data_IF_241245070361
#
_entry.id   IF_241245070361
#
_cell.length_a   1.000
_cell.length_b   1.000
_cell.length_c   1.000
_cell.angle_alpha   90.00
_cell.angle_beta   90.00
_cell.angle_gamma   90.00
#
_symmetry.space_group_name_H-M   'P 1'
#
loop_
_entity.id
_entity.type
_entity.pdbx_description
1 polymer ?
#
# COMPACT_ATOMS: atom_id res chain seq x y z
N UNK A 1 30.40 -42.13 19.60
CA UNK A 1 28.91 -41.56 19.54
C UNK A 1 29.54 -40.77 18.28
N UNK A 2 29.71 -41.13 17.13
CA UNK A 2 29.73 -40.73 15.83
C UNK A 2 28.01 -40.68 15.27
N UNK A 3 28.17 -39.03 15.24
CA UNK A 3 26.33 -38.75 15.05
C UNK A 3 27.02 -38.48 13.12
N UNK A 4 25.83 -39.27 12.51
CA UNK A 4 24.81 -39.30 11.16
C UNK A 4 23.96 -38.25 11.25
N UNK A 5 24.57 -37.11 10.39
CA UNK A 5 23.49 -35.74 9.66
C UNK A 5 23.71 -36.11 8.19
N UNK A 6 23.32 -36.65 7.83
CA UNK A 6 23.41 -36.72 6.42
C UNK A 6 22.08 -36.51 5.99
N UNK A 7 21.60 -35.25 6.06
CA UNK A 7 19.95 -35.22 5.15
C UNK A 7 19.60 -33.85 5.08
N UNK A 8 20.03 -32.48 4.71
CA UNK A 8 19.11 -31.79 3.77
C UNK A 8 19.74 -30.73 3.45
N UNK A 9 18.84 -29.99 1.76
CA UNK A 9 19.12 -29.91 0.70
C UNK A 9 18.70 -28.06 0.41
N UNK A 10 19.81 -27.56 -0.12
CA UNK A 10 19.01 -26.17 -0.98
C UNK A 10 20.01 -26.37 -1.98
N UNK A 11 19.59 -26.47 -3.65
CA UNK A 11 20.04 -25.84 -4.43
C UNK A 11 20.20 -24.17 -4.80
N UNK A 12 21.34 -23.63 -5.29
CA UNK A 12 21.44 -22.15 -5.02
C UNK A 12 20.64 -21.67 -6.70
N UNK A 13 19.71 -21.83 -6.92
CA UNK A 13 18.19 -21.61 -7.92
C UNK A 13 18.38 -20.00 -7.96
N UNK A 14 18.78 -19.22 -9.32
CA UNK A 14 18.83 -18.15 -9.58
C UNK A 14 17.83 -17.09 -9.30
N UNK A 15 17.76 -16.01 -8.85
CA UNK A 15 16.18 -15.14 -8.79
C UNK A 15 16.82 -13.77 -7.93
N UNK A 16 17.42 -12.82 -8.71
CA UNK A 16 18.23 -11.58 -8.38
C UNK A 16 16.22 -10.79 -8.09
N UNK A 17 16.13 -10.35 -7.03
CA UNK A 17 15.33 -8.51 -6.36
C UNK A 17 16.01 -8.45 -5.46
N UNK A 18 17.07 -7.79 -6.02
CA UNK A 18 18.04 -6.90 -4.48
C UNK A 18 17.27 -5.43 -4.20
N UNK A 19 16.25 -5.70 -3.26
CA UNK A 19 15.43 -4.61 -2.88
C UNK A 19 14.64 -4.50 -1.43
N UNK A 20 15.50 -4.89 -0.57
CA UNK A 20 15.37 -5.01 0.86
C UNK A 20 15.52 -3.32 1.40
N UNK A 21 14.28 -2.45 1.07
CA UNK A 21 14.49 -1.45 1.80
C UNK A 21 13.78 -1.28 2.83
N UNK A 22 13.63 -1.26 4.37
CA UNK A 22 12.86 -1.30 5.19
C UNK A 22 11.59 -0.79 5.34
N UNK A 23 10.55 -1.55 4.88
CA UNK A 23 9.21 -1.12 4.75
C UNK A 23 9.10 -0.41 6.41
N UNK A 24 8.92 0.60 6.49
CA UNK A 24 8.35 1.62 7.73
C UNK A 24 6.85 1.14 7.35
N UNK A 25 6.12 0.64 8.33
CA UNK A 25 4.87 0.93 8.61
C UNK A 25 4.32 2.21 8.26
N UNK A 26 3.69 2.14 7.18
CA UNK A 26 3.00 4.08 7.33
C UNK A 26 2.31 3.91 8.19
N UNK A 27 1.79 5.16 9.17
CA UNK A 27 1.10 5.15 10.09
C UNK A 27 0.01 5.70 9.48
N UNK A 28 -1.19 4.71 9.72
CA UNK A 28 -2.88 5.19 9.55
C UNK A 28 -3.13 5.89 10.71
N UNK A 29 -3.58 6.94 10.03
CA UNK A 29 -4.65 8.01 11.01
C UNK A 29 -5.67 7.97 10.87
N UNK A 30 -6.63 7.38 11.71
CA UNK A 30 -7.69 7.39 12.45
C UNK A 30 -8.34 8.72 12.08
N UNK A 31 -9.51 9.09 11.48
CA UNK A 31 -9.68 10.16 10.94
C UNK A 31 -11.67 10.18 11.60
N UNK A 32 -12.04 9.07 12.08
CA UNK A 32 -13.89 8.88 12.58
C UNK A 32 -13.91 9.48 13.01
N UNK A 33 -13.36 10.66 13.91
CA UNK A 33 -13.60 11.14 14.95
C UNK A 33 -13.66 12.47 14.63
N UNK A 34 -13.27 13.07 13.58
CA UNK A 34 -13.48 14.60 12.86
C UNK A 34 -14.36 14.55 11.70
N UNK A 35 -15.12 13.25 11.27
CA UNK A 35 -16.28 13.58 10.97
C UNK A 35 -16.16 13.85 9.24
N UNK A 36 -15.03 13.32 8.63
CA UNK A 36 -14.72 14.08 7.38
C UNK A 36 -15.82 13.22 5.91
N UNK A 37 -16.07 13.89 5.28
CA UNK A 37 -16.99 13.48 4.15
C UNK A 37 -16.37 13.39 3.10
N UNK A 38 -16.26 12.63 2.17
CA UNK A 38 -15.50 12.43 0.65
C UNK A 38 -16.60 13.45 -0.09
N UNK A 39 -16.09 14.62 -0.63
CA UNK A 39 -15.76 15.46 -1.45
C UNK A 39 -16.65 15.06 -3.19
N UNK A 40 -16.70 13.52 -3.38
CA UNK A 40 -17.49 13.07 -4.41
C UNK A 40 -18.76 12.31 -4.12
N UNK A 41 -18.57 11.53 -2.96
CA UNK A 41 -19.48 10.87 -2.68
C UNK A 41 -19.81 10.83 -1.89
N UNK A 42 -19.92 11.56 -0.67
CA UNK A 42 -20.80 11.56 0.33
C UNK A 42 -20.11 10.87 1.57
N UNK A 43 -19.76 9.92 1.48
CA UNK A 43 -19.15 8.94 2.65
C UNK A 43 -18.26 9.43 3.51
N UNK A 44 -18.38 8.77 5.10
CA UNK A 44 -17.87 8.96 5.82
C UNK A 44 -16.57 8.54 5.27
N UNK A 45 -15.39 8.74 6.27
CA UNK A 45 -13.83 8.96 5.85
C UNK A 45 -13.45 8.20 7.72
N UNK A 46 -13.48 7.05 7.58
CA UNK A 46 -12.54 6.25 8.93
C UNK A 46 -10.93 6.52 9.13
N UNK A 47 -10.63 6.25 8.13
CA UNK A 47 -9.02 5.82 8.09
C UNK A 47 -8.49 6.50 6.99
N UNK A 48 -7.13 7.59 7.35
CA UNK A 48 -6.29 7.82 5.55
C UNK A 48 -4.73 7.98 6.26
N UNK A 49 -3.87 7.11 5.51
CA UNK A 49 -2.49 7.25 5.26
C UNK A 49 -2.01 8.68 5.51
N UNK A 50 -2.10 9.56 5.69
CA UNK A 50 -2.08 10.86 5.85
C UNK A 50 -2.93 12.14 6.28
N UNK A 51 -2.66 13.00 6.80
CA UNK A 51 -3.14 14.32 7.66
C UNK A 51 -4.23 14.84 6.70
N UNK A 52 -5.42 15.04 7.22
CA UNK A 52 -6.50 16.24 6.37
C UNK A 52 -6.33 17.08 6.28
N UNK A 53 -6.27 17.72 5.00
CA UNK A 53 -5.88 19.34 5.06
C UNK A 53 -6.95 20.05 4.94
N UNK A 54 -7.11 21.30 5.75
CA UNK A 54 -8.47 22.18 5.12
C UNK A 54 -8.87 22.75 4.37
N UNK A 55 -7.69 22.46 3.62
CA UNK A 55 -7.12 23.43 2.33
C UNK A 55 -7.80 22.84 0.51
N UNK A 56 -7.68 21.43 0.76
CA UNK A 56 -8.23 20.32 -0.68
C UNK A 56 -9.43 19.38 -0.05
N UNK A 57 -10.15 19.21 -1.03
CA UNK A 57 -11.01 18.18 -1.31
C UNK A 57 -10.64 16.78 -0.57
N UNK A 58 -10.77 16.60 0.51
CA UNK A 58 -10.48 14.82 0.64
C UNK A 58 -11.67 13.74 0.22
N UNK A 59 -10.87 13.07 -0.02
CA UNK A 59 -11.50 11.40 -0.88
C UNK A 59 -11.45 10.31 -0.50
N UNK A 60 -12.56 9.53 -0.46
CA UNK A 60 -12.45 8.11 0.53
C UNK A 60 -11.44 7.45 -0.80
N UNK A 61 -11.04 6.29 -0.06
CA UNK A 61 -9.72 5.02 -0.92
C UNK A 61 -10.52 4.74 -2.06
N UNK A 62 -11.78 4.45 -2.17
CA UNK A 62 -12.53 4.60 -3.56
C UNK A 62 -12.42 4.79 -4.79
N UNK A 63 -13.32 6.31 -4.36
CA UNK A 63 -12.93 7.91 -4.95
C UNK A 63 -11.57 8.35 -5.66
N UNK A 64 -10.40 8.35 -4.96
CA UNK A 64 -9.13 8.39 -4.99
C UNK A 64 -8.25 7.17 -5.55
N UNK A 65 -8.89 5.70 -5.50
CA UNK A 65 -8.21 4.78 -6.42
C UNK A 65 -9.02 4.95 -7.99
N UNK A 66 -10.03 5.10 -8.10
CA UNK A 66 -10.82 5.56 -9.69
C UNK A 66 -9.78 7.02 -10.16
N UNK A 67 -9.48 7.54 -9.14
CA UNK A 67 -8.83 9.14 -9.99
C UNK A 67 -7.58 8.47 -10.37
N UNK A 68 -6.83 7.69 -9.72
CA UNK A 68 -5.66 7.11 -10.12
C UNK A 68 -5.36 6.41 -11.13
N UNK A 69 -6.56 5.53 -11.54
CA UNK A 69 -6.27 4.57 -12.48
C UNK A 69 -6.32 5.40 -13.80
N UNK A 70 -6.88 6.31 -13.94
CA UNK A 70 -7.00 7.22 -15.24
C UNK A 70 -6.16 8.07 -15.95
N UNK A 71 -4.73 8.11 -14.62
CA UNK A 71 -3.32 8.25 -14.81
C UNK A 71 -2.60 7.42 -14.57
N UNK A 72 -2.55 6.12 -14.23
CA UNK A 72 -2.02 4.82 -14.61
C UNK A 72 -1.87 3.98 -15.53
N UNK A 73 -2.53 4.57 -16.82
CA UNK A 73 -3.30 4.01 -17.64
C UNK A 73 -2.72 3.90 -19.20
N UNK A 74 -1.21 4.37 -19.52
CA UNK A 74 -0.90 4.13 -20.57
C UNK A 74 0.23 3.11 -20.55
N UNK A 75 -0.38 1.84 -20.23
CA UNK A 75 0.26 0.35 -20.74
C UNK A 75 0.47 0.59 -22.21
N UNK A 76 0.78 1.70 -23.24
CA UNK A 76 1.08 1.30 -24.49
C UNK A 76 1.92 0.32 -24.76
N UNK A 77 1.79 -1.18 -24.34
CA UNK A 77 2.88 -1.91 -24.88
C UNK A 77 2.04 -2.58 -26.45
N UNK A 78 2.19 -1.83 -27.22
CA UNK A 78 2.32 -2.39 -28.76
C UNK A 78 3.69 -3.17 -28.55
#
# INVERSE_FOLDING_TARGET
MVFQNDGNYAPQGQGGFSGGRGFTPRPMVDVSSMGLKCANCNTDIKELPFQPSTDRPVYCRDCNRQRRQNFGGSRNRY
#
